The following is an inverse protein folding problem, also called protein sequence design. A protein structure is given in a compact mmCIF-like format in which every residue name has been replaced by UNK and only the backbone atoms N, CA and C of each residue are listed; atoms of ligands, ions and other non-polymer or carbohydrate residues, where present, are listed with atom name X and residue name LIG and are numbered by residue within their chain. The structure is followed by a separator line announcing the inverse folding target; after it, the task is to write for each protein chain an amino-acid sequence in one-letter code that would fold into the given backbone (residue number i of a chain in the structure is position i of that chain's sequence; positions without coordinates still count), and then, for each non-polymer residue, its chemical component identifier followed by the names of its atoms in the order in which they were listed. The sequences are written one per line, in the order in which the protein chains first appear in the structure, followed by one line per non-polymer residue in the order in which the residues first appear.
data_IF_563222284452
#
_entry.id   IF_563222284452
#
_cell.length_a   1.000
_cell.length_b   1.000
_cell.length_c   1.000
_cell.angle_alpha   90.00
_cell.angle_beta   90.00
_cell.angle_gamma   90.00
#
_symmetry.space_group_name_H-M   'P 1'
#
loop_
_entity.id
_entity.type
_entity.pdbx_description
1 polymer ?
#
# COMPACT_ATOMS: atom_id res chain seq x y z
N UNK A 1 40.30 -2.39 -39.52
CA UNK A 1 39.95 -2.86 -38.51
C UNK A 1 39.01 -3.99 -38.32
N UNK A 2 39.28 -5.40 -38.51
CA UNK A 2 38.54 -5.93 -38.15
C UNK A 2 37.18 -6.05 -37.11
N UNK A 3 35.60 -6.08 -37.55
CA UNK A 3 34.72 -6.14 -36.87
C UNK A 3 34.65 -7.43 -36.18
N UNK A 4 35.35 -7.34 -34.94
CA UNK A 4 35.30 -8.31 -33.82
C UNK A 4 33.59 -8.53 -33.49
N UNK A 5 33.35 -10.03 -33.98
CA UNK A 5 32.23 -10.81 -34.06
C UNK A 5 31.54 -10.71 -32.67
N UNK A 6 30.39 -10.01 -32.27
CA UNK A 6 29.34 -9.95 -31.16
C UNK A 6 27.99 -11.23 -31.59
N UNK A 7 28.09 -11.97 -30.59
CA UNK A 7 27.28 -13.47 -30.98
C UNK A 7 26.43 -13.40 -29.80
N UNK A 8 25.06 -13.37 -29.53
CA UNK A 8 24.07 -13.16 -29.04
C UNK A 8 23.29 -14.29 -28.53
N UNK A 9 23.02 -14.82 -27.79
CA UNK A 9 21.83 -16.19 -27.20
C UNK A 9 21.65 -15.90 -26.34
N UNK A 10 20.30 -16.46 -26.43
CA UNK A 10 19.36 -16.18 -26.14
C UNK A 10 18.56 -17.46 -24.42
N UNK A 11 18.18 -17.38 -23.51
CA UNK A 11 17.99 -18.55 -22.54
C UNK A 11 16.77 -17.92 -21.92
N UNK A 12 15.88 -19.17 -21.38
CA UNK A 12 14.60 -19.11 -20.71
C UNK A 12 13.43 -17.75 -22.00
N UNK A 13 13.14 -18.26 -22.88
CA UNK A 13 12.56 -17.56 -23.81
C UNK A 13 11.24 -17.92 -23.49
N UNK A 14 10.35 -16.78 -22.84
CA UNK A 14 9.16 -17.03 -22.43
C UNK A 14 8.15 -15.93 -23.18
N UNK A 15 6.98 -16.29 -24.09
CA UNK A 15 5.91 -15.65 -24.12
C UNK A 15 5.06 -14.97 -23.57
N UNK A 16 4.53 -14.44 -23.58
CA UNK A 16 3.70 -13.58 -22.29
C UNK A 16 2.44 -12.48 -23.32
N UNK A 17 1.16 -13.10 -23.46
CA UNK A 17 0.44 -12.79 -23.73
C UNK A 17 -0.41 -11.99 -23.46
N UNK A 18 -0.56 -11.61 -22.07
CA UNK A 18 -1.44 -11.23 -21.23
C UNK A 18 -0.64 -9.46 -21.49
N UNK A 19 0.67 -9.43 -21.48
CA UNK A 19 1.39 -8.38 -21.28
C UNK A 19 1.97 -7.65 -23.61
N UNK A 20 1.41 -8.61 -24.06
CA UNK A 20 1.87 -8.86 -24.94
C UNK A 20 3.01 -8.51 -25.72
N UNK A 21 4.20 -9.65 -24.95
CA UNK A 21 5.59 -9.33 -25.12
C UNK A 21 6.35 -10.23 -24.88
N UNK A 22 7.36 -10.76 -25.60
CA UNK A 22 8.28 -11.93 -25.39
C UNK A 22 9.26 -11.27 -24.60
N UNK A 23 9.63 -12.36 -23.42
CA UNK A 23 10.60 -11.91 -22.51
C UNK A 23 11.78 -13.38 -22.26
N UNK A 24 12.98 -12.60 -22.24
CA UNK A 24 14.23 -13.94 -22.51
C UNK A 24 15.81 -13.58 -21.46
N UNK A 25 16.50 -14.10 -21.55
CA UNK A 25 17.86 -13.40 -21.07
C UNK A 25 18.59 -13.88 -21.84
N UNK A 26 19.80 -12.80 -21.63
CA UNK A 26 20.10 -12.48 -23.56
C UNK A 26 21.73 -12.81 -22.65
N UNK A 27 22.45 -13.48 -23.20
CA UNK A 27 23.71 -13.98 -23.25
C UNK A 27 24.60 -13.23 -24.47
N UNK A 28 25.21 -12.46 -24.06
CA UNK A 28 26.46 -11.45 -25.48
C UNK A 28 27.48 -11.99 -25.13
N UNK A 29 28.21 -12.59 -26.14
CA UNK A 29 29.78 -13.24 -26.13
C UNK A 29 30.52 -11.79 -27.32
N UNK A 30 31.63 -11.22 -26.66
CA UNK A 30 32.00 -10.46 -27.06
C UNK A 30 33.58 -10.54 -26.93
N UNK A 31 34.54 -10.98 -27.84
CA UNK A 31 35.64 -11.08 -27.94
C UNK A 31 36.80 -10.05 -28.22
N UNK A 32 37.04 -9.27 -26.92
CA UNK A 32 38.19 -8.23 -27.28
C UNK A 32 37.65 -7.12 -27.72
N UNK A 33 36.39 -6.85 -27.24
CA UNK A 33 35.63 -5.29 -26.54
C UNK A 33 35.06 -5.20 -25.22
N UNK A 34 35.43 -4.49 -25.26
CA UNK A 34 34.95 -4.53 -23.40
C UNK A 34 33.51 -4.01 -22.82
N UNK A 35 32.79 -3.74 -23.62
CA UNK A 35 31.24 -3.65 -23.68
C UNK A 35 30.57 -3.32 -25.38
N UNK A 36 29.37 -3.81 -25.37
CA UNK A 36 28.30 -3.70 -26.14
C UNK A 36 27.80 -2.72 -25.98
N UNK A 37 27.06 -1.88 -27.03
CA UNK A 37 26.70 -0.53 -26.70
C UNK A 37 24.90 -1.27 -27.08
N UNK A 38 23.99 -0.79 -26.58
CA UNK A 38 22.27 -0.91 -26.33
C UNK A 38 21.97 -1.01 -27.48
N UNK A 39 22.07 -0.21 -28.53
CA UNK A 39 21.71 0.36 -29.89
C UNK A 39 22.58 -0.62 -30.43
N UNK A 40 23.59 -1.86 -30.81
CA UNK A 40 23.91 -2.43 -31.33
C UNK A 40 23.30 -3.80 -31.29
N UNK A 41 22.93 -4.15 -29.95
CA UNK A 41 22.28 -5.19 -29.50
C UNK A 41 20.50 -5.18 -29.48
N UNK A 42 20.25 -4.01 -29.85
CA UNK A 42 18.72 -3.59 -30.43
C UNK A 42 18.54 -4.04 -31.87
N UNK A 43 19.55 -3.56 -32.51
CA UNK A 43 19.81 -3.89 -34.08
C UNK A 43 19.84 -5.38 -34.47
N UNK A 44 20.71 -6.00 -33.22
CA UNK A 44 20.72 -7.64 -33.47
C UNK A 44 20.02 -8.13 -33.56
N UNK A 45 19.07 -8.20 -32.47
CA UNK A 45 17.66 -8.71 -31.92
C UNK A 45 16.55 -8.18 -32.47
N UNK A 46 16.43 -7.04 -33.53
CA UNK A 46 15.56 -6.87 -34.63
C UNK A 46 15.59 -8.51 -35.35
N UNK A 47 16.98 -8.58 -36.06
CA UNK A 47 17.36 -9.27 -37.08
C UNK A 47 16.94 -10.28 -36.84
N UNK A 48 17.13 -10.66 -35.64
CA UNK A 48 17.13 -12.49 -35.29
C UNK A 48 15.52 -12.61 -34.38
N UNK A 49 14.85 -11.90 -34.76
CA UNK A 49 13.08 -11.94 -34.52
C UNK A 49 12.54 -11.41 -35.30
N UNK A 50 12.67 -10.58 -36.46
CA UNK A 50 12.36 -10.28 -37.35
C UNK A 50 10.89 -8.96 -37.07
N UNK A 51 11.72 -8.36 -36.01
CA UNK A 51 11.03 -7.10 -35.04
C UNK A 51 11.20 -6.07 -36.09
N UNK A 52 10.40 -5.48 -37.06
CA UNK A 52 9.91 -4.01 -38.04
C UNK A 52 11.17 -2.93 -36.94
N UNK A 53 10.46 -2.50 -35.60
CA UNK A 53 10.26 -1.73 -35.22
C UNK A 53 11.55 -1.75 -34.11
N UNK A 54 12.94 -1.13 -33.87
CA UNK A 54 14.06 -1.50 -32.78
C UNK A 54 13.46 -0.95 -31.78
N UNK A 55 12.41 0.01 -31.52
CA UNK A 55 11.80 0.85 -30.70
C UNK A 55 11.30 0.51 -29.62
N UNK A 56 10.47 -1.03 -29.96
CA UNK A 56 9.33 -2.02 -28.80
C UNK A 56 10.90 -3.44 -28.55
N UNK A 57 11.86 -3.15 -28.85
CA UNK A 57 13.04 -3.86 -28.16
C UNK A 57 13.05 -2.88 -26.99
N UNK A 58 13.51 -3.35 -26.26
CA UNK A 58 13.91 -2.97 -24.71
C UNK A 58 14.99 -4.18 -23.92
N UNK A 59 16.44 -3.41 -23.41
CA UNK A 59 17.15 -4.41 -23.23
C UNK A 59 18.23 -3.94 -22.10
N UNK A 60 17.93 -4.14 -20.72
CA UNK A 60 18.52 -3.78 -19.61
C UNK A 60 19.00 -4.56 -18.62
N UNK A 61 19.59 -3.81 -17.52
CA UNK A 61 20.29 -5.11 -16.62
C UNK A 61 21.39 -6.20 -16.70
N UNK A 62 22.23 -5.12 -18.22
CA UNK A 62 23.29 -6.18 -17.99
C UNK A 62 24.18 -5.98 -17.04
N UNK A 63 25.00 -6.78 -17.12
CA UNK A 63 25.84 -7.67 -15.73
C UNK A 63 27.18 -8.49 -16.91
N UNK A 64 28.23 -7.55 -16.93
CA UNK A 64 29.52 -7.93 -17.33
C UNK A 64 30.06 -9.21 -16.74
N UNK A 65 30.63 -10.04 -16.96
CA UNK A 65 30.94 -11.30 -15.84
C UNK A 65 32.43 -10.92 -15.58
N UNK A 66 33.31 -11.26 -14.75
CA UNK A 66 34.76 -11.18 -14.28
C UNK A 66 35.78 -11.90 -15.49
N UNK A 67 36.62 -11.01 -15.65
CA UNK A 67 37.21 -11.19 -16.81
C UNK A 67 37.03 -10.87 -18.80
N UNK A 68 35.30 -10.10 -18.18
CA UNK A 68 35.28 -9.53 -19.62
C UNK A 68 34.91 -10.50 -20.83
N UNK A 69 34.11 -9.86 -21.43
CA UNK A 69 34.28 -10.92 -22.95
C UNK A 69 32.76 -11.57 -22.66
N UNK A 70 32.33 -11.31 -21.76
CA UNK A 70 30.82 -12.29 -21.52
C UNK A 70 29.96 -11.27 -20.67
N UNK A 71 29.00 -11.18 -21.44
CA UNK A 71 27.65 -10.09 -20.82
C UNK A 71 26.16 -10.79 -20.65
N UNK A 72 25.62 -10.51 -19.46
CA UNK A 72 24.02 -11.34 -19.16
C UNK A 72 23.78 -10.29 -19.20
N UNK A 73 22.02 -10.27 -19.49
CA UNK A 73 21.14 -8.86 -19.52
C UNK A 73 19.79 -10.02 -19.56
N UNK A 74 18.62 -8.77 -19.34
CA UNK A 74 17.01 -9.34 -19.93
C UNK A 74 16.79 -8.57 -21.05
N UNK A 75 15.94 -9.18 -22.05
CA UNK A 75 15.62 -8.67 -23.10
C UNK A 75 13.84 -8.60 -23.15
N UNK A 76 13.24 -7.81 -23.49
CA UNK A 76 12.03 -7.97 -23.55
C UNK A 76 11.64 -7.31 -25.27
N UNK A 77 10.96 -7.80 -26.08
CA UNK A 77 10.23 -7.15 -27.10
C UNK A 77 8.75 -7.52 -27.15
N UNK A 78 8.03 -6.09 -27.40
CA UNK A 78 6.59 -5.75 -27.51
C UNK A 78 6.10 -5.79 -28.81
N UNK A 79 4.68 -6.92 -28.98
CA UNK A 79 4.33 -6.35 -29.95
C UNK A 79 4.14 -5.42 -30.79
N UNK A 80 3.94 -4.26 -30.32
CA UNK A 80 3.46 -2.85 -30.32
C UNK A 80 3.99 -1.78 -29.48
N UNK A 81 4.89 -0.81 -30.21
CA UNK A 81 5.43 0.56 -29.66
C UNK A 81 4.16 0.91 -28.01
N UNK A 82 2.48 1.12 -28.58
CA UNK A 82 1.72 1.62 -28.21
C UNK A 82 1.47 0.37 -26.39
N UNK A 83 1.89 -1.03 -26.80
CA UNK A 83 2.01 -1.79 -25.44
C UNK A 83 3.55 -1.81 -25.00
N UNK A 84 4.36 -1.46 -25.51
CA UNK A 84 5.58 -0.64 -24.61
C UNK A 84 5.06 0.15 -23.88
N UNK A 85 4.61 1.35 -24.52
CA UNK A 85 4.23 2.68 -23.47
C UNK A 85 3.11 2.15 -22.47
N UNK A 86 2.27 1.43 -22.76
CA UNK A 86 1.23 1.12 -21.29
C UNK A 86 1.80 0.54 -20.46
N UNK A 87 2.66 -0.69 -20.65
CA UNK A 87 3.70 -1.99 -19.56
C UNK A 87 4.98 -1.42 -19.23
N UNK A 88 5.55 -0.62 -19.73
CA UNK A 88 6.70 -0.51 -19.25
C UNK A 88 7.31 0.73 -18.60
N UNK A 89 7.71 1.00 -16.75
CA UNK A 89 7.97 1.49 -16.49
C UNK A 89 8.60 3.28 -16.91
N UNK A 90 7.74 4.43 -17.18
CA UNK A 90 7.85 5.51 -17.25
C UNK A 90 9.35 6.07 -17.84
N UNK A 91 10.41 5.83 -16.57
CA UNK A 91 11.46 6.29 -16.31
C UNK A 91 12.45 5.06 -17.47
N UNK A 92 12.19 4.35 -18.23
CA UNK A 92 12.55 3.47 -18.89
C UNK A 92 12.33 4.06 -20.79
N UNK A 93 10.97 3.95 -21.15
CA UNK A 93 10.94 4.82 -21.44
C UNK A 93 11.67 6.10 -21.83
N UNK A 94 11.47 7.42 -20.80
CA UNK A 94 12.16 8.60 -21.02
C UNK A 94 13.85 8.52 -21.25
N UNK A 95 14.39 7.28 -20.74
CA UNK A 95 15.80 7.01 -21.23
C UNK A 95 15.64 6.24 -22.86
N UNK A 96 14.63 5.65 -23.15
CA UNK A 96 14.83 5.18 -24.54
C UNK A 96 14.61 6.32 -25.72
N UNK A 97 14.00 7.88 -24.67
CA UNK A 97 13.25 8.63 -25.50
C UNK A 97 11.59 8.50 -26.30
N UNK A 98 11.19 7.85 -26.13
CA UNK A 98 9.70 7.56 -26.18
C UNK A 98 8.94 8.28 -25.43
N UNK A 99 9.13 9.51 -24.12
CA UNK A 99 8.55 9.85 -23.29
C UNK A 99 9.11 10.92 -22.61
N UNK A 100 8.95 12.18 -22.58
CA UNK A 100 9.22 13.22 -22.16
C UNK A 100 9.36 13.45 -20.57
N UNK A 101 10.08 13.75 -20.02
CA UNK A 101 10.80 14.03 -18.36
C UNK A 101 9.91 15.25 -17.92
N UNK A 102 8.75 15.11 -17.55
CA UNK A 102 7.82 16.39 -16.72
C UNK A 102 8.42 17.13 -15.84
N UNK A 103 9.09 17.71 -16.17
CA UNK A 103 9.82 18.57 -15.24
C UNK A 103 9.15 19.86 -14.36
N UNK A 104 8.87 19.39 -13.25
CA UNK A 104 7.78 20.10 -11.89
C UNK A 104 8.68 20.97 -11.25
N UNK A 105 8.02 22.15 -11.66
CA UNK A 105 9.14 23.34 -10.35
C UNK A 105 8.87 22.88 -9.51
N UNK A 106 9.83 23.22 -8.07
CA UNK A 106 9.43 22.93 -6.87
C UNK A 106 8.58 23.76 -5.88
N UNK A 107 8.46 24.66 -6.44
CA UNK A 107 7.49 25.77 -6.38
C UNK A 107 5.43 25.56 -7.05
N UNK A 108 5.00 25.10 -7.68
CA UNK A 108 4.38 24.14 -8.47
C UNK A 108 4.01 23.15 -7.39
N UNK A 109 4.60 22.38 -7.21
CA UNK A 109 5.07 20.97 -6.29
C UNK A 109 4.20 21.20 -4.73
N UNK A 110 4.95 22.50 -4.38
CA UNK A 110 4.84 23.07 -2.74
C UNK A 110 3.09 23.40 -2.96
N UNK A 111 2.68 24.70 -3.93
CA UNK A 111 1.27 24.68 -3.90
C UNK A 111 0.56 23.55 -4.06
N UNK A 112 0.77 23.17 -5.23
CA UNK A 112 -0.41 21.72 -5.29
C UNK A 112 -0.67 20.94 -4.01
N UNK A 113 0.41 20.77 -3.31
CA UNK A 113 0.84 20.13 -2.07
C UNK A 113 -0.23 21.18 -0.63
N UNK A 114 -0.36 22.31 -0.79
CA UNK A 114 -0.64 22.87 -0.67
C UNK A 114 -2.71 23.35 -0.42
N UNK A 115 -2.73 23.51 -1.59
CA UNK A 115 -4.32 22.88 -2.24
C UNK A 115 -4.75 21.91 -2.34
N UNK A 116 -4.57 20.65 -1.81
CA UNK A 116 -4.74 19.68 -1.16
C UNK A 116 -4.60 19.23 0.16
N UNK A 117 -4.21 20.05 0.85
CA UNK A 117 -4.74 20.13 2.16
C UNK A 117 -5.26 20.59 2.56
N UNK A 118 -6.30 19.30 3.16
CA UNK A 118 -8.09 19.27 3.88
C UNK A 118 -7.64 20.56 5.07
N UNK A 119 -8.38 21.76 5.68
CA UNK A 119 -8.16 22.53 6.16
C UNK A 119 -9.35 21.84 7.03
N UNK A 120 -9.35 21.65 8.76
CA UNK A 120 -10.31 21.35 9.35
C UNK A 120 -10.97 22.55 10.21
N UNK A 121 -11.83 22.57 9.86
CA UNK A 121 -12.94 23.71 10.32
C UNK A 121 -14.36 23.15 10.30
N UNK A 122 -15.31 24.04 11.01
CA UNK A 122 -16.66 22.93 10.95
C UNK A 122 -17.11 23.48 9.47
N UNK A 123 -16.89 23.96 8.64
CA UNK A 123 -17.33 23.83 7.38
C UNK A 123 -15.74 23.37 6.54
N UNK A 124 -16.17 22.04 5.87
CA UNK A 124 -15.38 21.92 4.87
C UNK A 124 -15.27 22.01 3.65
N UNK A 125 -14.26 23.72 3.39
CA UNK A 125 -14.08 24.06 2.51
C UNK A 125 -12.83 23.46 2.04
N UNK A 126 -12.61 23.47 0.52
CA UNK A 126 -11.30 23.29 0.10
C UNK A 126 -10.96 24.71 0.12
N UNK A 127 -9.42 24.68 -0.14
CA UNK A 127 -8.64 25.96 0.28
C UNK A 127 -8.40 27.09 -1.14
N UNK A 128 -9.47 26.93 -1.50
CA UNK A 128 -9.57 27.32 -2.99
C UNK A 128 -10.57 27.47 -3.98
N UNK A 129 -11.56 27.16 -3.36
CA UNK A 129 -12.59 27.42 -4.45
C UNK A 129 -13.55 28.61 -4.24
N UNK A 130 -12.93 29.99 -4.99
CA UNK A 130 -13.99 31.10 -4.60
C UNK A 130 -13.92 31.26 -6.86
N UNK A 131 -15.62 30.97 -6.73
CA UNK A 131 -15.44 31.65 -8.08
C UNK A 131 -15.42 31.29 -9.31
N UNK A 132 -16.68 30.25 -9.90
CA UNK A 132 -17.11 30.11 -11.18
C UNK A 132 -18.55 29.49 -11.40
N UNK A 133 -19.37 29.94 -11.02
CA UNK A 133 -20.82 29.22 -11.35
C UNK A 133 -20.64 29.41 -13.30
N UNK A 134 -20.82 28.34 -14.08
CA UNK A 134 -21.38 28.55 -15.40
C UNK A 134 -22.75 27.27 -15.88
N UNK A 135 -23.74 28.16 -15.59
CA UNK A 135 -24.66 27.14 -15.68
C UNK A 135 -24.92 26.52 -17.57
N UNK A 136 -24.85 25.39 -17.74
CA UNK A 136 -25.17 25.30 -19.10
C UNK A 136 -26.00 23.71 -19.52
N UNK A 137 -27.48 23.99 -19.34
CA UNK A 137 -28.14 23.20 -19.99
C UNK A 137 -28.00 22.61 -21.26
N UNK A 138 -27.90 21.31 -21.60
CA UNK A 138 -28.18 20.39 -22.85
C UNK A 138 -28.01 18.39 -22.80
N UNK A 139 -29.33 18.17 -23.05
CA UNK A 139 -29.02 16.58 -22.65
C UNK A 139 -28.44 16.84 -24.77
N UNK A 140 -28.10 15.47 -25.26
CA UNK A 140 -28.60 14.77 -26.37
C UNK A 140 -29.04 13.31 -26.02
N UNK A 141 -30.22 12.91 -26.97
CA UNK A 141 -30.30 11.53 -27.01
C UNK A 141 -29.82 10.38 -28.42
N UNK A 142 -29.94 9.53 -27.60
CA UNK A 142 -29.80 8.33 -28.99
C UNK A 142 -28.44 8.76 -30.39
N UNK A 143 -27.63 7.55 -30.58
CA UNK A 143 -28.33 6.46 -31.45
C UNK A 143 -26.72 5.73 -31.33
N UNK A 144 -26.40 4.39 -31.20
CA UNK A 144 -25.94 3.48 -32.07
C UNK A 144 -25.62 2.23 -31.35
N UNK A 145 -26.25 1.33 -31.78
CA UNK A 145 -26.05 -0.35 -31.13
C UNK A 145 -24.78 -1.02 -32.09
N UNK A 146 -24.48 -2.13 -30.91
CA UNK A 146 -23.97 -3.49 -31.48
C UNK A 146 -23.72 -4.13 -29.84
N UNK A 147 -24.89 -5.74 -30.13
CA UNK A 147 -24.73 -6.76 -29.62
C UNK A 147 -23.34 -6.96 -29.19
N UNK A 148 -23.47 -8.32 -27.87
CA UNK A 148 -24.12 -9.10 -27.44
C UNK A 148 -23.84 -10.06 -26.30
N UNK A 149 -24.72 -10.52 -25.58
CA UNK A 149 -24.87 -11.62 -24.46
C UNK A 149 -25.75 -11.63 -23.49
N UNK A 150 -26.88 -12.57 -23.09
CA UNK A 150 -27.77 -12.44 -22.41
C UNK A 150 -26.96 -13.63 -21.02
N UNK A 151 -26.23 -12.37 -20.14
CA UNK A 151 -26.14 -12.87 -19.04
C UNK A 151 -26.95 -12.49 -18.16
N UNK A 152 -28.21 -13.29 -18.14
CA UNK A 152 -29.44 -12.82 -17.08
C UNK A 152 -28.75 -12.62 -15.51
N UNK A 153 -29.03 -11.07 -15.59
CA UNK A 153 -29.02 -9.86 -14.62
C UNK A 153 -30.30 -10.47 -13.49
N UNK A 154 -30.32 -11.72 -12.82
CA UNK A 154 -30.47 -12.44 -11.57
C UNK A 154 -30.61 -10.56 -10.56
N UNK A 155 -31.85 -10.13 -10.91
CA UNK A 155 -32.46 -9.01 -9.99
C UNK A 155 -31.65 -9.61 -8.82
N UNK A 156 -30.93 -8.48 -8.13
CA UNK A 156 -30.93 -9.00 -7.00
C UNK A 156 -31.73 -7.71 -6.11
N UNK A 157 -32.87 -8.70 -5.73
CA UNK A 157 -33.24 -8.04 -4.82
C UNK A 157 -32.89 -7.27 -3.42
N UNK A 158 -32.63 -5.64 -3.81
CA UNK A 158 -32.11 -5.44 -2.42
C UNK A 158 -33.46 -6.24 -0.88
N UNK A 159 -33.60 -6.82 -0.36
CA UNK A 159 -33.94 -7.35 0.67
C UNK A 159 -33.24 -6.44 1.62
N UNK A 160 -33.64 -5.43 2.44
CA UNK A 160 -33.43 -4.78 3.47
C UNK A 160 -34.01 -5.35 4.29
N UNK A 161 -32.42 -6.46 4.72
CA UNK A 161 -33.28 -7.14 6.35
C UNK A 161 -33.49 -5.93 7.48
N UNK A 162 -34.77 -6.10 8.13
CA UNK A 162 -35.25 -5.02 8.63
C UNK A 162 -34.28 -4.61 10.15
N UNK A 163 -33.46 -5.63 10.31
CA UNK A 163 -32.40 -5.71 11.43
C UNK A 163 -31.16 -5.52 11.98
N UNK A 164 -31.06 -4.37 10.89
CA UNK A 164 -29.82 -4.18 10.65
C UNK A 164 -29.40 -2.75 11.55
N UNK A 165 -28.57 -3.28 12.42
CA UNK A 165 -27.97 -2.23 13.33
C UNK A 165 -27.00 -1.08 12.82
N UNK A 166 -26.98 0.27 13.05
CA UNK A 166 -26.27 1.12 12.76
C UNK A 166 -24.76 1.47 12.98
N UNK A 167 -24.79 0.75 14.66
CA UNK A 167 -24.36 1.37 15.91
C UNK A 167 -24.25 0.40 16.44
N UNK A 168 -23.42 -0.43 16.51
CA UNK A 168 -23.09 -1.34 17.87
C UNK A 168 -22.11 -0.79 19.25
N UNK A 169 -22.71 -1.45 20.41
CA UNK A 169 -22.14 -0.68 21.09
C UNK A 169 -21.40 -2.55 22.34
N UNK A 170 -20.06 -1.84 22.33
CA UNK A 170 -19.62 -2.93 22.25
C UNK A 170 -18.04 -2.89 22.82
N UNK A 171 -18.00 -3.31 24.20
CA UNK A 171 -16.83 -2.81 25.19
C UNK A 171 -16.86 -1.30 25.68
N UNK A 172 -17.95 -0.47 26.19
CA UNK A 172 -17.78 0.65 25.88
C UNK A 172 -17.75 1.59 24.87
N UNK A 173 -17.30 1.17 23.78
CA UNK A 173 -17.01 1.77 22.56
C UNK A 173 -18.27 1.69 21.39
N UNK A 174 -18.05 2.34 20.61
CA UNK A 174 -19.23 2.82 19.60
C UNK A 174 -18.87 1.96 18.16
N UNK A 175 -19.29 1.06 17.87
CA UNK A 175 -18.54 0.63 16.71
C UNK A 175 -19.63 0.14 15.40
N UNK A 176 -19.35 1.05 14.33
CA UNK A 176 -19.96 1.13 13.04
C UNK A 176 -20.16 -0.77 12.52
N UNK A 177 -21.48 -0.70 12.45
CA UNK A 177 -22.32 -1.62 11.89
C UNK A 177 -22.19 -1.77 10.51
N UNK A 178 -21.91 -0.17 9.48
CA UNK A 178 -21.66 -0.73 8.17
C UNK A 178 -20.22 -1.59 7.76
N UNK A 179 -19.16 -1.37 8.59
CA UNK A 179 -17.74 -2.12 7.92
C UNK A 179 -18.27 -3.40 8.43
N UNK A 180 -17.15 -4.68 7.68
CA UNK A 180 -17.10 -5.97 7.93
C UNK A 180 -16.35 -6.42 9.21
N UNK A 181 -17.34 -7.40 10.15
CA UNK A 181 -16.67 -7.18 11.44
C UNK A 181 -15.28 -7.29 11.57
N UNK A 182 -14.38 -8.01 11.08
CA UNK A 182 -13.05 -7.86 11.06
C UNK A 182 -12.83 -6.60 11.15
N UNK A 183 -13.01 -5.39 10.67
CA UNK A 183 -12.48 -3.83 10.73
C UNK A 183 -13.17 -3.55 11.72
N UNK A 184 -15.16 -3.85 11.75
CA UNK A 184 -15.42 -3.04 12.51
C UNK A 184 -14.92 -3.67 14.89
N UNK A 185 -14.62 -4.58 14.09
CA UNK A 185 -13.96 -5.19 15.70
C UNK A 185 -12.75 -4.00 16.31
N UNK A 186 -11.69 -3.80 15.61
CA UNK A 186 -10.49 -2.67 15.40
C UNK A 186 -10.65 -1.66 15.87
N UNK A 187 -11.93 -0.83 15.97
CA UNK A 187 -12.38 0.22 16.80
C UNK A 187 -12.01 0.06 18.49
N UNK A 188 -12.46 -1.81 18.57
CA UNK A 188 -12.69 -1.78 20.28
C UNK A 188 -10.50 -1.65 20.42
N UNK A 189 -10.04 -0.80 21.88
CA UNK A 189 -8.40 -0.87 21.78
C UNK A 189 -7.99 -2.20 22.39
N UNK A 190 -7.15 -2.36 22.00
CA UNK A 190 -6.69 -3.73 22.39
C UNK A 190 -6.76 -4.77 21.08
N UNK A 191 -7.98 -4.88 20.46
CA UNK A 191 -8.16 -5.44 19.41
C UNK A 191 -7.45 -4.97 18.16
N UNK A 192 -6.48 -6.19 17.69
CA UNK A 192 -5.82 -5.33 16.41
C UNK A 192 -6.60 -6.49 14.91
N UNK A 193 -6.53 -6.28 13.74
CA UNK A 193 -6.84 -6.88 12.64
C UNK A 193 -6.78 -8.60 13.10
N UNK A 194 -5.41 -8.75 13.43
CA UNK A 194 -5.08 -10.49 13.54
C UNK A 194 -5.69 -11.00 14.47
N UNK A 195 -5.89 -10.20 15.73
CA UNK A 195 -6.74 -10.73 16.90
C UNK A 195 -8.47 -10.54 16.24
N UNK A 196 -9.01 -9.80 15.95
CA UNK A 196 -10.26 -9.89 15.40
C UNK A 196 -10.25 -10.81 14.31
N UNK A 197 -9.68 -11.68 13.36
CA UNK A 197 -9.71 -12.37 12.89
C UNK A 197 -9.84 -13.99 12.86
N UNK A 198 -8.82 -13.79 14.18
CA UNK A 198 -8.91 -15.31 15.15
C UNK A 198 -10.56 -15.32 15.62
N UNK A 199 -10.81 -14.86 16.50
CA UNK A 199 -11.54 -14.60 17.64
C UNK A 199 -13.19 -15.04 16.41
N UNK A 200 -13.04 -14.26 15.38
CA UNK A 200 -14.48 -14.56 14.48
C UNK A 200 -14.40 -15.76 13.87
N UNK A 201 -13.09 -16.73 14.22
CA UNK A 201 -13.12 -17.65 13.29
C UNK A 201 -12.79 -18.90 14.50
N UNK A 202 -12.92 -18.45 15.97
CA UNK A 202 -13.16 -19.28 17.05
C UNK A 202 -14.64 -19.36 17.29
N UNK A 203 -15.78 -18.13 17.09
CA UNK A 203 -16.73 -17.76 17.85
C UNK A 203 -17.54 -18.77 16.31
N UNK A 204 -17.16 -18.85 14.75
CA UNK A 204 -17.44 -19.52 13.76
C UNK A 204 -18.33 -18.89 13.38
N UNK A 205 -18.24 -17.62 13.18
CA UNK A 205 -18.86 -16.31 12.24
C UNK A 205 -18.29 -15.95 10.93
N UNK A 206 -18.83 -16.23 10.10
CA UNK A 206 -18.44 -15.20 8.62
C UNK A 206 -17.44 -14.15 8.88
N UNK A 207 -16.43 -13.94 8.21
CA UNK A 207 -15.83 -13.05 8.49
C UNK A 207 -15.89 -11.38 7.16
N UNK A 208 -17.04 -12.21 5.96
CA UNK A 208 -17.35 -11.36 5.23
C UNK A 208 -19.19 -10.38 5.71
N UNK A 209 -19.44 -11.35 6.72
CA UNK A 209 -20.50 -10.40 7.52
C UNK A 209 -20.39 -8.90 7.49
N UNK A 210 -21.81 -8.22 7.27
CA UNK A 210 -21.29 -7.22 7.87
C UNK A 210 -21.54 -6.98 10.10
N UNK A 211 -20.74 -5.82 10.33
CA UNK A 211 -21.55 -6.03 12.03
C UNK A 211 -22.27 -5.72 12.06
N UNK A 212 -23.73 -5.15 11.46
CA UNK A 212 -24.71 -4.90 11.40
C UNK A 212 -25.71 -5.86 11.30
N UNK A 213 -24.89 -6.96 11.10
CA UNK A 213 -25.69 -8.23 10.53
C UNK A 213 -26.09 -9.49 11.73
N UNK A 214 -25.28 -8.66 12.86
CA UNK A 214 -24.83 -9.93 13.71
C UNK A 214 -25.58 -9.89 15.05
N UNK A 215 -25.91 -11.10 14.93
CA UNK A 215 -27.22 -11.20 16.37
C UNK A 215 -26.62 -11.19 17.59
N UNK A 216 -27.27 -10.85 18.41
CA UNK A 216 -27.33 -10.77 20.14
C UNK A 216 -26.36 -11.83 20.48
N UNK A 217 -26.19 -13.18 20.00
CA UNK A 217 -25.72 -13.77 20.98
C UNK A 217 -24.14 -14.57 20.13
N UNK A 218 -24.21 -14.13 18.87
CA UNK A 218 -22.43 -14.12 18.09
C UNK A 218 -21.99 -13.04 18.68
N UNK A 219 -22.98 -12.07 19.21
CA UNK A 219 -22.28 -10.89 19.42
C UNK A 219 -21.51 -11.27 21.17
N UNK A 220 -22.15 -12.00 21.80
CA UNK A 220 -22.00 -12.65 23.46
C UNK A 220 -21.09 -13.35 22.95
N UNK A 221 -20.89 -14.50 22.09
CA UNK A 221 -19.73 -15.38 21.78
C UNK A 221 -18.06 -14.65 21.62
N UNK A 222 -18.47 -13.35 20.87
CA UNK A 222 -17.10 -13.00 20.61
C UNK A 222 -16.80 -12.30 21.62
N UNK A 223 -17.48 -11.73 22.35
CA UNK A 223 -17.13 -10.96 23.80
C UNK A 223 -16.65 -11.94 24.49
N UNK A 224 -16.98 -12.99 24.61
CA UNK A 224 -16.68 -14.24 25.61
C UNK A 224 -15.25 -14.70 24.93
N UNK A 225 -15.17 -14.93 23.73
CA UNK A 225 -13.64 -15.31 23.79
C UNK A 225 -12.57 -13.73 23.87
N UNK A 226 -12.91 -13.01 23.72
CA UNK A 226 -11.82 -11.69 23.59
C UNK A 226 -11.81 -11.55 25.55
N UNK A 227 -12.60 -12.04 26.34
CA UNK A 227 -12.62 -11.82 27.72
C UNK A 227 -11.29 -13.32 28.21
N UNK A 228 -11.72 -14.43 27.49
CA UNK A 228 -10.83 -15.54 28.05
C UNK A 228 -10.66 -16.34 26.78
N UNK A 229 -9.41 -15.53 26.04
CA UNK A 229 -8.86 -16.45 25.18
C UNK A 229 -8.06 -17.50 24.91
N UNK A 230 -7.77 -18.14 26.21
CA UNK A 230 -6.65 -19.15 26.44
C UNK A 230 -7.79 -20.20 26.29
N UNK A 231 -8.88 -20.14 26.96
CA UNK A 231 -10.01 -21.11 27.15
C UNK A 231 -9.97 -21.19 25.53
N UNK A 232 -9.91 -21.01 24.34
CA UNK A 232 -10.30 -20.87 23.20
C UNK A 232 -9.12 -21.24 22.44
N UNK A 233 -8.27 -21.69 23.55
CA UNK A 233 -6.59 -22.18 22.09
C UNK A 233 -6.31 -21.30 21.62
N UNK A 234 -6.36 -20.25 21.97
CA UNK A 234 -5.33 -19.41 21.76
C UNK A 234 -3.87 -19.24 22.19
N UNK A 235 -3.06 -18.99 21.35
CA UNK A 235 -1.40 -19.29 22.22
C UNK A 235 -1.12 -17.90 23.25
N UNK A 236 -0.66 -17.97 24.13
CA UNK A 236 0.24 -16.90 25.30
C UNK A 236 1.06 -16.17 24.75
N UNK A 237 1.95 -16.16 23.50
CA UNK A 237 2.55 -15.42 22.67
C UNK A 237 1.68 -14.10 22.02
N UNK A 238 0.39 -14.49 21.49
CA UNK A 238 -0.36 -13.81 20.74
C UNK A 238 -1.33 -12.73 22.11
N UNK A 239 -1.45 -12.85 22.99
CA UNK A 239 -1.91 -12.08 24.16
C UNK A 239 -0.80 -10.54 24.27
N UNK A 240 -1.57 -9.50 24.18
CA UNK A 240 -1.14 -8.11 24.45
C UNK A 240 -0.48 -8.03 25.44
N UNK A 241 -0.34 -8.50 26.90
CA UNK A 241 -0.49 -8.68 27.92
C UNK A 241 0.69 -10.05 28.82
N UNK A 242 1.61 -9.81 28.46
CA UNK A 242 2.29 -11.28 28.99
C UNK A 242 3.25 -11.28 30.28
N UNK A 243 3.02 -11.86 30.94
CA UNK A 243 3.89 -12.24 32.61
C UNK A 243 3.39 -11.20 33.07
N UNK A 244 2.65 -10.24 33.47
CA UNK A 244 2.21 -9.21 34.31
C UNK A 244 3.32 -9.18 35.25
N UNK A 245 3.29 -8.29 35.90
CA UNK A 245 4.67 -8.18 36.85
C UNK A 245 3.85 -8.48 38.58
N UNK A 246 2.34 -8.27 38.27
CA UNK A 246 1.76 -8.53 40.13
C UNK A 246 1.74 -10.15 39.81
N UNK A 247 0.51 -10.13 38.93
CA UNK A 247 -0.05 -11.42 39.07
C UNK A 247 1.04 -12.85 38.49
N UNK A 248 1.53 -12.21 37.55
CA UNK A 248 2.61 -13.21 36.58
C UNK A 248 1.94 -13.40 35.42
N UNK A 249 0.58 -13.56 35.52
CA UNK A 249 -0.70 -13.82 34.42
C UNK A 249 -0.24 -13.54 32.93
N UNK A 250 -1.24 -14.41 32.03
CA UNK A 250 -1.05 -13.58 30.69
C UNK A 250 -2.06 -13.55 30.63
N UNK A 251 -2.69 -12.25 30.17
CA UNK A 251 -3.96 -11.70 29.69
C UNK A 251 -3.92 -10.81 28.87
N UNK A 252 -5.19 -10.97 28.07
CA UNK A 252 -5.68 -10.12 26.84
C UNK A 252 -6.56 -8.21 27.38
N UNK A 253 -6.09 -7.48 27.11
CA UNK A 253 -6.38 -6.64 27.33
C UNK A 253 -7.12 -5.71 26.85
N UNK A 254 -8.13 -5.14 27.28
CA UNK A 254 -9.35 -4.19 26.05
C UNK A 254 -9.67 -3.03 26.50
N UNK A 255 -10.29 -2.55 25.86
CA UNK A 255 -10.86 -1.18 26.22
C UNK A 255 -10.63 -0.10 27.29
N UNK A 256 -10.92 -0.34 28.20
CA UNK A 256 -10.49 0.68 29.00
C UNK A 256 -9.50 0.55 30.01
N UNK A 257 -9.85 -1.41 30.13
CA UNK A 257 -8.45 -2.01 31.11
C UNK A 257 -7.02 -1.59 30.47
N UNK A 258 -6.59 -1.40 29.08
CA UNK A 258 -5.55 -1.15 28.33
C UNK A 258 -4.80 0.09 29.11
N UNK A 259 -5.68 1.33 28.94
CA UNK A 259 -5.56 2.77 29.16
C UNK A 259 -4.96 2.64 31.26
N UNK A 260 -5.78 2.29 31.33
CA UNK A 260 -5.60 1.61 33.35
C UNK A 260 -4.13 0.84 33.66
N UNK A 261 -3.83 -0.07 33.15
CA UNK A 261 -2.68 -0.83 33.03
C UNK A 261 -1.35 0.22 32.46
N UNK A 262 -1.63 0.57 31.55
CA UNK A 262 -0.42 1.47 30.57
C UNK A 262 -0.36 2.79 31.59
N UNK A 263 -1.21 3.54 32.54
CA UNK A 263 -1.11 4.64 33.37
C UNK A 263 -0.79 3.72 34.45
N UNK A 264 -0.94 2.62 34.89
CA UNK A 264 -0.36 1.80 36.16
C UNK A 264 1.23 2.07 36.13
N UNK A 265 1.62 1.20 34.44
CA UNK A 265 3.20 1.14 34.21
C UNK A 265 3.93 2.20 34.73
N UNK A 266 3.56 3.18 33.81
CA UNK A 266 4.25 4.58 33.55
C UNK A 266 4.34 5.47 35.31
N UNK A 267 3.77 5.22 35.83
CA UNK A 267 3.68 5.50 37.05
C UNK A 267 4.57 5.00 38.01
N UNK A 268 4.51 3.90 38.10
CA UNK A 268 5.17 2.61 39.27
C UNK A 268 6.87 3.43 38.18
N UNK A 269 7.23 3.16 37.21
CA UNK A 269 8.24 3.82 36.57
C UNK A 269 8.91 5.00 36.90
N UNK A 270 7.46 6.43 37.25
CA UNK A 270 7.99 7.36 37.72
C UNK A 270 8.33 7.70 39.14
N UNK A 271 7.42 6.32 40.19
CA UNK A 271 7.79 6.16 41.32
C UNK A 271 9.60 5.70 41.38
N UNK A 272 9.94 4.60 40.80
CA UNK A 272 11.23 4.25 40.66
C UNK A 272 12.26 4.82 40.34
N UNK A 273 12.09 5.96 39.47
CA UNK A 273 13.23 7.22 38.87
C UNK A 273 13.66 6.35 37.82
N UNK A 274 13.01 5.35 37.03
CA UNK A 274 13.93 4.78 35.88
C UNK A 274 14.25 6.01 34.96
N UNK A 275 15.18 5.79 33.87
CA UNK A 275 15.28 6.95 32.83
C UNK A 275 14.43 6.74 32.10
N UNK A 276 13.61 5.51 31.93
CA UNK A 276 12.58 5.75 31.06
C UNK A 276 11.30 6.02 31.51
N UNK A 277 10.68 6.24 33.14
CA UNK A 277 10.22 7.22 33.28
C UNK A 277 10.29 7.79 34.21
N UNK A 278 11.46 8.85 34.06
CA UNK A 278 11.40 10.12 33.63
C UNK A 278 11.63 10.87 32.52
N UNK A 279 11.97 10.12 31.20
CA UNK A 279 12.31 10.57 30.28
C UNK A 279 10.07 10.61 29.69
N UNK A 280 9.08 9.65 30.26
CA UNK A 280 7.48 9.90 30.27
C UNK A 280 6.85 11.19 30.81
N UNK A 281 8.03 11.60 32.14
CA UNK A 281 7.65 12.54 33.07
C UNK A 281 7.86 13.86 32.24
N UNK A 282 8.48 14.03 31.70
CA UNK A 282 9.66 15.31 30.92
C UNK A 282 8.55 15.27 29.21
N UNK A 283 7.96 14.44 28.83
CA UNK A 283 7.26 14.11 27.30
C UNK A 283 8.17 13.64 26.87
N UNK A 284 9.29 13.14 26.99
CA UNK A 284 10.44 13.20 26.37
C UNK A 284 10.33 11.84 25.18
N UNK A 285 10.92 11.15 24.02
CA UNK A 285 10.73 10.30 23.47
C UNK A 285 11.83 9.15 24.17
N UNK A 286 10.90 8.20 24.70
CA UNK A 286 12.00 7.14 25.35
C UNK A 286 12.69 5.88 24.62
N UNK A 287 12.68 5.61 23.51
CA UNK A 287 13.50 4.61 22.77
C UNK A 287 15.06 4.74 22.69
N UNK A 288 15.60 5.79 22.98
CA UNK A 288 16.99 6.35 22.66
C UNK A 288 17.11 7.38 21.22
N UNK A 289 15.81 7.55 20.90
CA UNK A 289 16.24 8.44 19.67
C UNK A 289 16.57 9.92 19.77
N UNK A 290 17.09 10.03 18.37
CA UNK A 290 17.89 11.93 18.26
C UNK A 290 16.79 12.47 18.15
N UNK A 291 17.12 13.45 19.38
CA UNK A 291 16.12 14.52 19.81
C UNK A 291 16.34 15.84 18.98
N UNK A 292 18.06 15.62 18.95
CA UNK A 292 18.88 16.77 17.82
C UNK A 292 17.56 17.64 16.83
N UNK A 293 17.37 16.70 15.79
CA UNK A 293 17.19 16.67 14.43
C UNK A 293 15.69 16.72 14.67
N UNK A 294 15.65 15.25 14.90
CA UNK A 294 13.72 14.90 14.99
C UNK A 294 12.73 14.94 16.33
N UNK A 295 11.51 15.14 15.61
CA UNK A 295 10.35 15.31 16.84
C UNK A 295 10.45 16.74 17.00
N UNK A 296 10.95 17.55 16.42
CA UNK A 296 10.58 19.27 16.52
C UNK A 296 9.11 18.92 15.80
N UNK A 297 8.01 19.90 16.32
CA UNK A 297 6.50 20.30 15.89
C UNK A 297 6.64 21.41 16.31
N UNK A 298 7.22 22.30 15.28
CA UNK A 298 7.04 24.18 15.05
C UNK A 298 6.85 24.15 13.02
N UNK A 299 6.43 25.52 13.32
CA UNK A 299 7.03 26.14 11.83
C UNK A 299 8.70 26.42 12.17
N UNK A 300 9.33 26.85 11.61
CA UNK A 300 10.82 27.06 11.37
C UNK A 300 11.01 28.40 11.48
N UNK A 301 11.19 29.01 12.63
CA UNK A 301 10.77 30.26 12.68
C UNK A 301 12.16 31.21 11.74
N UNK A 302 11.57 31.68 10.70
CA UNK A 302 12.39 32.90 10.15
C UNK A 302 12.71 33.87 11.06
N UNK A 303 13.71 34.76 10.28
CA UNK A 303 13.83 35.91 10.73
C UNK A 303 12.97 37.07 10.77
N UNK A 304 11.50 37.33 11.86
CA UNK A 304 10.74 38.17 11.01
C UNK A 304 10.96 39.80 11.21
N UNK A 305 11.12 40.14 9.90
CA UNK A 305 11.21 41.67 10.14
C UNK A 305 10.55 42.35 10.73
N UNK A 306 10.21 43.37 11.23
CA UNK A 306 9.53 44.25 11.93
C UNK A 306 8.31 45.23 11.23
N UNK A 307 7.47 44.70 10.77
CA UNK A 307 6.42 45.75 9.60
C UNK A 307 6.24 47.25 11.23
#
# INVERSE_FOLDING_TARGET
MAEKAVTIRTRKFMTNRLLSRKQFIIDVLHPGRANVSKAELKEKLAKMYDVKDSNSIFVFKFRTHFGGGKSTGFGLIYDSVESAKKFEPKYRLIRNGLDTKVEKSRKQMKERKNRAKKIRGVKKTKAGDAGKKKVRSEQPTIITARCASPFETLAMSLVANEDFQHILRVQNTNVDGKQKIMFALTSIKGIGRRFANIVCKKADVDMNKRAGELSAAEIDSLMVIVANPRQFKIPDWFLNRKKDYKDGKYSQVTSNALDMKLRDDIERLKKIRNHRGLRHYWGLRVRGQHTKTTGRRGKTVGVSKKR
#
